data_IF_973671138116
#
_entry.id   IF_973671138116
#
_cell.length_a   1.000
_cell.length_b   1.000
_cell.length_c   1.000
_cell.angle_alpha   90.00
_cell.angle_beta   90.00
_cell.angle_gamma   90.00
#
_symmetry.space_group_name_H-M   'P 1'
#
loop_
_entity.id
_entity.type
_entity.pdbx_description
1 polymer ?
#
# COMPACT_ATOMS: atom_id res chain seq x y z
N UNK A 1 6.53 -4.84 -9.82
CA UNK A 1 4.80 -4.55 -9.77
C UNK A 1 4.47 -3.41 -9.70
N UNK A 2 2.93 -3.11 -10.14
CA UNK A 2 2.25 -1.65 -10.26
C UNK A 2 1.74 -1.50 -9.01
N UNK A 3 2.41 -0.03 -8.64
CA UNK A 3 1.42 0.04 -7.21
C UNK A 3 0.18 1.10 -7.15
N UNK A 4 -0.49 0.63 -6.75
CA UNK A 4 -2.12 1.40 -6.27
C UNK A 4 -2.29 2.49 -5.59
N UNK A 5 -1.59 3.89 -5.45
CA UNK A 5 -2.53 4.74 -4.55
C UNK A 5 -3.16 4.16 -3.50
N UNK A 6 -3.54 4.18 -2.06
CA UNK A 6 -5.15 3.47 -1.66
C UNK A 6 -5.28 4.86 -0.80
N UNK A 7 -7.03 4.89 -0.92
CA UNK A 7 -7.44 6.39 -0.07
C UNK A 7 -8.75 5.90 0.70
N UNK A 8 -9.28 6.14 1.82
CA UNK A 8 -10.26 5.99 2.41
C UNK A 8 -10.88 7.09 2.21
N UNK A 9 -12.78 6.92 2.32
CA UNK A 9 -13.41 8.13 1.21
C UNK A 9 -14.57 7.92 2.87
N UNK A 10 -14.77 9.35 3.19
CA UNK A 10 -15.77 9.37 4.29
C UNK A 10 -16.96 8.88 4.02
N UNK A 11 -17.53 7.71 5.26
CA UNK A 11 -18.68 7.13 5.04
C UNK A 11 -20.01 8.13 4.43
N UNK A 12 -20.57 7.86 3.54
CA UNK A 12 -21.96 8.73 3.01
C UNK A 12 -21.26 8.93 2.18
N UNK A 13 -19.95 9.58 1.46
CA UNK A 13 -19.66 10.10 0.02
C UNK A 13 -19.89 8.93 -0.66
N UNK A 14 -19.99 9.93 -1.98
CA UNK A 14 -19.56 8.91 -3.40
C UNK A 14 -18.02 8.24 -3.38
N UNK A 15 -18.37 6.74 -4.05
CA UNK A 15 -16.99 6.78 -3.94
C UNK A 15 -16.19 7.42 -5.53
N UNK A 16 -14.94 7.75 -5.60
CA UNK A 16 -14.70 8.37 -6.30
C UNK A 16 -14.51 7.88 -7.77
N UNK A 17 -14.66 7.78 -9.06
CA UNK A 17 -14.26 6.65 -10.39
C UNK A 17 -13.46 7.36 -10.97
N UNK A 18 -12.52 8.49 -10.92
CA UNK A 18 -11.76 9.22 -11.40
C UNK A 18 -10.67 9.85 -10.00
N UNK A 19 -9.22 9.79 -11.16
CA UNK A 19 -8.44 10.67 -9.82
C UNK A 19 -8.72 11.91 -9.88
N UNK A 20 -9.45 13.01 -10.89
CA UNK A 20 -10.19 14.02 -10.91
C UNK A 20 -11.06 14.46 -9.81
N UNK A 21 -12.26 13.46 -9.71
CA UNK A 21 -13.07 13.17 -8.41
C UNK A 21 -12.52 12.67 -7.52
N UNK A 22 -11.39 12.35 -6.67
CA UNK A 22 -10.76 11.31 -5.52
C UNK A 22 -10.41 12.79 -5.21
N UNK A 23 -9.38 13.98 -5.84
CA UNK A 23 -8.83 14.89 -5.59
C UNK A 23 -9.46 16.06 -4.97
N UNK A 24 -10.78 16.18 -6.09
CA UNK A 24 -12.20 16.76 -5.22
C UNK A 24 -12.55 16.46 -3.75
N UNK A 25 -12.52 15.54 -3.38
CA UNK A 25 -12.92 14.98 -2.32
C UNK A 25 -11.88 14.70 -1.08
N UNK A 26 -10.64 14.40 -1.58
CA UNK A 26 -9.59 14.97 -0.89
C UNK A 26 -9.11 16.59 -0.34
N UNK A 27 -9.10 17.54 -1.59
CA UNK A 27 -9.45 18.66 -0.63
C UNK A 27 -10.66 19.18 0.49
N UNK A 28 -11.78 18.98 -0.43
CA UNK A 28 -12.74 18.58 0.77
C UNK A 28 -12.94 18.12 2.19
N UNK A 29 -11.95 17.09 2.48
CA UNK A 29 -11.74 16.60 3.81
C UNK A 29 -12.10 15.27 3.73
N UNK A 30 -12.94 14.75 2.47
CA UNK A 30 -14.20 14.00 2.37
C UNK A 30 -13.06 12.38 1.98
N UNK A 31 -12.12 12.65 1.42
CA UNK A 31 -10.88 11.53 1.11
C UNK A 31 -9.67 11.82 1.92
N UNK A 32 -8.68 10.66 1.91
CA UNK A 32 -7.62 10.91 2.54
C UNK A 32 -6.58 9.42 2.48
N UNK A 33 -5.31 9.67 2.34
CA UNK A 33 -4.50 8.56 2.08
C UNK A 33 -5.20 7.22 3.29
N UNK A 34 -4.43 5.73 2.94
CA UNK A 34 -5.49 5.02 3.37
C UNK A 34 -4.27 4.63 4.66
N UNK A 35 -5.32 4.60 6.04
CA UNK A 35 -4.42 4.23 7.21
C UNK A 35 -3.45 5.83 7.77
N UNK A 36 -3.89 6.70 6.71
CA UNK A 36 -2.96 7.92 6.87
C UNK A 36 -3.24 8.58 8.88
N UNK A 37 -4.11 8.36 9.46
CA UNK A 37 -4.64 8.59 10.89
C UNK A 37 -3.79 7.81 11.74
N UNK A 38 -3.48 6.34 11.42
CA UNK A 38 -3.42 5.35 12.11
C UNK A 38 -2.05 5.01 11.95
N UNK A 39 -1.28 4.96 11.01
CA UNK A 39 0.11 4.82 10.45
C UNK A 39 0.81 5.64 9.64
N UNK A 40 1.22 6.74 10.00
CA UNK A 40 1.51 7.66 8.58
C UNK A 40 2.45 6.85 7.92
N UNK A 41 3.38 6.27 8.58
CA UNK A 41 5.22 5.17 7.83
C UNK A 41 4.33 4.06 7.20
N UNK A 42 3.02 3.90 7.58
CA UNK A 42 2.43 2.47 6.43
C UNK A 42 2.58 2.51 5.32
N UNK A 43 2.42 4.02 4.68
CA UNK A 43 1.63 4.52 3.59
C UNK A 43 2.97 5.22 3.20
N UNK A 44 4.14 5.87 3.40
CA UNK A 44 4.68 7.00 3.33
C UNK A 44 5.50 6.97 2.69
N UNK A 45 5.93 5.87 1.29
CA UNK A 45 6.72 5.48 0.38
C UNK A 45 6.18 6.05 -0.58
N UNK A 46 4.41 5.42 -0.69
CA UNK A 46 3.79 6.05 -2.08
C UNK A 46 4.20 7.14 -2.50
N UNK A 47 4.13 8.04 -1.43
CA UNK A 47 4.72 9.68 -1.97
C UNK A 47 3.47 10.36 -2.23
N UNK A 48 2.13 9.98 -1.79
CA UNK A 48 0.93 10.91 -1.86
C UNK A 48 0.86 12.42 -2.50
N UNK A 49 2.22 13.27 -2.07
CA UNK A 49 2.23 14.86 -2.64
C UNK A 49 2.63 14.68 -3.58
N UNK A 50 3.29 13.69 -4.10
CA UNK A 50 4.00 13.24 -5.59
C UNK A 50 3.37 13.28 -6.46
N UNK A 51 2.46 11.93 -5.80
CA UNK A 51 1.22 11.63 -6.74
C UNK A 51 -0.03 12.54 -7.12
N UNK A 52 -0.47 13.20 -5.93
CA UNK A 52 -1.49 14.83 -6.01
C UNK A 52 -0.68 15.27 -6.88
N UNK A 53 0.30 15.75 -7.07
CA UNK A 53 0.52 17.06 -7.79
C UNK A 53 1.07 16.56 -9.38
N UNK A 54 0.38 15.34 -10.06
CA UNK A 54 0.57 15.04 -10.75
C UNK A 54 -0.54 15.47 -11.88
N UNK A 55 -0.78 16.30 -12.88
CA UNK A 55 -1.77 16.00 -14.02
C UNK A 55 -2.58 14.80 -13.89
N UNK A 56 -3.82 14.86 -14.21
CA UNK A 56 -4.72 13.67 -14.76
C UNK A 56 -3.93 12.98 -15.81
N UNK A 57 -3.74 11.75 -15.93
CA UNK A 57 -2.93 11.19 -17.36
C UNK A 57 -4.02 11.07 -18.55
N UNK A 58 -3.88 11.48 -19.81
CA UNK A 58 -4.70 11.09 -20.57
C UNK A 58 -5.09 9.25 -20.94
N UNK A 59 -4.13 8.23 -20.07
CA UNK A 59 -4.05 7.31 -20.16
C UNK A 59 -3.43 6.81 -18.98
N UNK A 60 -3.65 4.88 -18.54
CA UNK A 60 -3.01 4.84 -17.69
C UNK A 60 -0.97 4.73 -17.66
N UNK A 61 -0.62 4.87 -16.79
CA UNK A 61 0.55 4.83 -17.07
C UNK A 61 1.40 5.32 -15.63
N UNK A 62 3.22 4.45 -15.93
CA UNK A 62 4.04 4.54 -14.51
C UNK A 62 4.26 5.79 -14.35
N UNK A 63 3.92 6.84 -12.89
CA UNK A 63 4.09 7.57 -12.45
C UNK A 63 5.56 7.72 -12.15
N UNK A 64 5.84 7.40 -10.94
CA UNK A 64 7.41 6.81 -10.96
C UNK A 64 7.70 5.39 -10.15
N UNK A 65 8.92 5.22 -9.65
CA UNK A 65 9.34 4.10 -9.21
C UNK A 65 9.66 4.46 -7.64
N UNK A 66 9.61 3.96 -6.77
CA UNK A 66 9.85 3.93 -5.07
C UNK A 66 10.39 2.98 -4.81
N UNK A 67 11.55 3.27 -3.44
CA UNK A 67 12.29 1.87 -2.95
C UNK A 67 11.10 1.52 -1.72
N UNK A 68 11.11 0.07 -1.80
CA UNK A 68 10.71 -0.30 -0.80
C UNK A 68 11.07 -0.26 0.69
N UNK A 69 10.15 0.46 1.85
CA UNK A 69 10.82 0.64 3.42
C UNK A 69 9.62 -0.41 4.21
N UNK A 70 10.08 -0.92 5.29
CA UNK A 70 9.43 -1.27 6.47
C UNK A 70 8.72 0.35 7.08
N UNK A 71 7.00 -0.20 7.21
CA UNK A 71 5.91 -1.15 7.09
C UNK A 71 5.79 -1.08 6.07
N UNK A 72 5.72 -0.49 4.76
CA UNK A 72 4.89 -0.55 3.89
C UNK A 72 4.69 -1.50 3.17
N UNK A 73 3.45 -2.02 3.36
CA UNK A 73 2.40 -2.87 2.23
C UNK A 73 1.55 -2.26 1.55
N UNK A 74 1.90 -1.70 0.01
CA UNK A 74 1.11 -1.09 -1.38
C UNK A 74 -0.10 -2.09 -1.47
N UNK A 75 -1.14 -1.59 -1.99
CA UNK A 75 -1.93 -2.53 -3.04
C UNK A 75 -1.38 -2.31 -4.12
N UNK A 76 -1.10 -3.43 -5.14
CA UNK A 76 -0.47 -3.46 -6.38
C UNK A 76 -1.21 -4.76 -6.89
N UNK A 77 -0.95 -4.42 -8.23
CA UNK A 77 -1.16 -5.38 -9.50
C UNK A 77 0.00 -5.82 -10.11
N UNK A 78 0.14 -6.87 -10.44
CA UNK A 78 1.16 -8.30 -11.19
C UNK A 78 0.47 -8.81 -11.91
N UNK A 79 1.50 -9.57 -13.25
CA UNK A 79 1.13 -10.82 -14.00
C UNK A 79 0.83 -11.76 -12.96
N UNK A 80 -0.32 -12.81 -12.74
CA UNK A 80 -0.03 -13.85 -12.19
C UNK A 80 0.74 -14.87 -12.21
N UNK A 81 1.59 -14.96 -13.28
CA UNK A 81 3.18 -15.77 -13.07
C UNK A 81 4.46 -14.83 -12.72
N UNK A 82 5.25 -15.17 -11.96
CA UNK A 82 6.42 -14.66 -11.49
C UNK A 82 6.22 -14.24 -9.89
N UNK A 83 5.17 -13.60 -9.89
CA UNK A 83 5.02 -13.51 -8.41
C UNK A 83 5.07 -14.55 -7.22
N UNK A 84 5.81 -13.96 -5.91
CA UNK A 84 5.55 -15.10 -5.09
C UNK A 84 4.40 -15.55 -4.51
N UNK A 85 4.03 -16.54 -3.64
CA UNK A 85 2.62 -17.07 -3.71
C UNK A 85 2.59 -15.21 -2.94
N UNK A 86 1.06 -15.27 -3.38
CA UNK A 86 -0.38 -14.40 -2.21
C UNK A 86 -0.50 -14.63 -1.16
N UNK A 87 -0.59 -15.83 -0.56
CA UNK A 87 -1.10 -16.77 0.76
C UNK A 87 -0.14 -16.36 1.86
N UNK A 88 0.61 -15.54 1.87
CA UNK A 88 1.44 -14.97 2.39
C UNK A 88 1.65 -13.71 2.56
N UNK A 89 0.95 -12.77 3.41
CA UNK A 89 1.60 -11.80 4.15
C UNK A 89 2.73 -11.61 5.13
N UNK A 90 3.72 -10.81 5.20
CA UNK A 90 3.79 -9.35 4.27
C UNK A 90 4.52 -9.79 3.13
N UNK A 91 3.86 -9.42 1.68
CA UNK A 91 4.46 -9.83 0.49
C UNK A 91 5.21 -9.04 -0.02
N UNK A 92 4.94 -7.46 0.01
CA UNK A 92 5.73 -6.62 -0.23
C UNK A 92 7.18 -6.70 0.03
N UNK A 93 7.72 -7.12 1.29
CA UNK A 93 8.47 -7.35 2.03
C UNK A 93 9.51 -8.61 1.14
N UNK A 94 8.57 -9.20 0.68
CA UNK A 94 9.63 -10.91 -0.50
C UNK A 94 9.55 -10.02 -1.34
N UNK A 95 8.39 -9.37 -2.11
CA UNK A 95 9.07 -8.78 -3.66
C UNK A 95 10.08 -8.15 -3.57
N UNK A 96 10.28 -7.15 -2.38
CA UNK A 96 11.53 -6.27 -2.58
C UNK A 96 12.37 -7.24 -2.41
N UNK A 97 12.78 -8.69 -1.80
CA UNK A 97 13.97 -9.65 -1.52
C UNK A 97 14.09 -9.94 -2.99
N UNK A 98 13.08 -10.42 -3.80
CA UNK A 98 13.16 -10.83 -4.87
C UNK A 98 13.16 -10.06 -5.94
N UNK A 99 13.79 -8.90 -5.51
CA UNK A 99 14.42 -7.76 -6.53
C UNK A 99 13.51 -6.97 -7.18
N UNK A 100 12.10 -7.15 -7.41
CA UNK A 100 11.11 -6.32 -7.31
C UNK A 100 11.32 -4.97 -7.24
N UNK A 101 11.02 -4.21 -8.80
CA UNK A 101 10.93 -2.74 -8.24
C UNK A 101 8.97 -2.46 -8.09
N UNK A 102 9.22 -1.08 -7.74
CA UNK A 102 7.35 -0.59 -6.82
C UNK A 102 7.42 0.75 -8.03
N UNK A 103 6.48 0.20 -8.92
CA UNK A 103 6.25 1.45 -9.78
C UNK A 103 4.91 1.73 -9.70
N UNK A 104 4.93 3.22 -9.05
CA UNK A 104 3.36 3.59 -8.98
C UNK A 104 2.79 4.26 -9.85
N UNK A 105 1.61 3.92 -10.08
CA UNK A 105 0.61 4.19 -11.06
C UNK A 105 0.52 5.37 -10.80
N UNK A 106 -0.08 6.46 -12.28
CA UNK A 106 -0.67 7.42 -12.38
C UNK A 106 -2.16 7.19 -12.85
N UNK A 107 -3.04 7.77 -12.25
CA UNK A 107 -4.52 7.75 -12.91
C UNK A 107 -5.27 6.12 -12.40
N UNK A 108 -4.61 5.35 -11.59
CA UNK A 108 -5.34 4.37 -10.91
C UNK A 108 -5.19 4.50 -9.34
N UNK A 109 -5.78 3.95 -8.56
CA UNK A 109 -5.90 4.21 -7.07
C UNK A 109 -6.64 2.98 -7.08
N UNK A 110 -7.07 2.86 -4.84
CA UNK A 110 -7.89 1.68 -4.88
C UNK A 110 -8.19 2.54 -3.32
N UNK A 111 -9.68 2.65 -3.21
CA UNK A 111 -10.30 2.88 -2.25
C UNK A 111 -11.16 2.53 -1.53
N UNK A 112 -11.25 2.85 0.22
CA UNK A 112 -12.05 2.09 0.99
C UNK A 112 -13.08 2.99 1.75
N UNK A 113 -14.13 2.15 1.97
CA UNK A 113 -15.26 3.27 2.30
C UNK A 113 -15.46 3.27 3.57
N UNK A 114 -15.11 4.51 4.39
CA UNK A 114 -15.12 5.02 5.53
C UNK A 114 -13.77 5.19 6.07
N UNK A 115 -13.84 5.92 7.35
CA UNK A 115 -12.13 6.48 7.62
C UNK A 115 -11.96 5.28 8.40
N UNK A 116 -10.73 4.88 8.52
CA UNK A 116 -10.03 4.23 9.68
C UNK A 116 -9.71 4.90 10.90
N UNK A 117 -10.38 4.69 11.65
CA UNK A 117 -10.15 5.95 13.38
C UNK A 117 -9.38 5.29 14.41
N UNK A 118 -8.87 5.58 14.61
CA UNK A 118 -8.04 4.89 16.33
C UNK A 118 -9.54 5.05 16.89
N UNK A 119 -9.81 3.10 18.17
CA UNK A 119 -10.72 2.83 18.51
C UNK A 119 -11.88 1.98 17.88
N UNK A 120 -11.90 2.35 16.30
CA UNK A 120 -12.77 2.19 15.52
C UNK A 120 -12.70 0.18 15.08
N UNK A 121 -11.94 -0.35 15.87
CA UNK A 121 -11.77 -1.79 15.90
C UNK A 121 -12.02 -3.07 16.74
N UNK A 122 -12.37 -3.68 16.18
CA UNK A 122 -12.88 -4.95 16.75
C UNK A 122 -11.87 -5.31 18.20
N UNK A 123 -12.48 -5.81 19.05
CA UNK A 123 -12.04 -6.58 20.69
C UNK A 123 -11.20 -7.70 20.04
N UNK A 124 -10.12 -7.91 20.42
CA UNK A 124 -8.95 -9.43 20.03
C UNK A 124 -8.61 -8.13 18.58
N UNK A 125 -8.21 -7.11 18.60
CA UNK A 125 -7.07 -6.84 17.56
C UNK A 125 -5.52 -6.38 18.09
N UNK A 126 -5.75 -6.38 19.19
CA UNK A 126 -4.27 -5.91 19.69
C UNK A 126 -3.59 -7.36 19.88
N UNK A 127 -4.36 -8.32 20.10
CA UNK A 127 -3.94 -9.65 20.61
C UNK A 127 -3.39 -10.50 19.30
N UNK A 128 -4.54 -10.26 18.04
CA UNK A 128 -4.18 -10.52 16.80
C UNK A 128 -3.25 -9.68 16.11
N UNK A 129 -2.83 -8.51 16.45
CA UNK A 129 -1.35 -7.93 15.69
C UNK A 129 0.06 -8.21 16.41
N UNK A 130 -0.50 -8.81 18.12
CA UNK A 130 0.50 -9.37 18.39
C UNK A 130 1.13 -10.79 17.75
N UNK A 131 0.13 -11.75 17.59
CA UNK A 131 0.33 -12.83 16.48
C UNK A 131 1.09 -12.62 15.66
N UNK A 132 0.43 -11.69 14.51
CA UNK A 132 1.01 -11.28 13.66
C UNK A 132 2.37 -10.64 13.30
N UNK A 133 3.16 -9.87 14.79
CA UNK A 133 4.10 -9.44 14.57
C UNK A 133 4.95 -10.54 14.55
N UNK A 134 4.53 -11.20 15.73
CA UNK A 134 5.45 -12.77 15.92
C UNK A 134 5.81 -13.56 14.22
N UNK A 135 4.34 -14.02 13.63
CA UNK A 135 4.49 -14.59 12.49
C UNK A 135 5.65 -14.32 11.29
N UNK A 136 5.30 -12.55 11.32
CA UNK A 136 5.99 -11.52 10.24
C UNK A 136 7.65 -11.78 10.59
N UNK A 137 8.01 -12.02 12.16
CA UNK A 137 9.30 -11.85 12.56
C UNK A 137 10.04 -13.61 12.45
N UNK A 138 8.84 -14.71 12.00
CA UNK A 138 9.47 -15.91 11.90
C UNK A 138 9.65 -15.71 10.55
N UNK A 139 9.14 -15.39 9.48
CA UNK A 139 9.07 -15.22 7.65
C UNK A 139 10.19 -14.20 7.45
N UNK A 140 10.11 -12.79 8.45
CA UNK A 140 11.25 -12.27 8.14
C UNK A 140 13.04 -13.07 8.37
N UNK A 141 12.98 -13.65 9.15
CA UNK A 141 14.08 -14.53 9.54
C UNK A 141 14.39 -15.69 8.52
N UNK A 142 13.38 -16.19 7.73
CA UNK A 142 13.84 -17.23 6.76
C UNK A 142 13.88 -16.29 5.56
N UNK A 143 13.66 -15.16 4.69
CA UNK A 143 13.93 -14.69 3.59
C UNK A 143 15.01 -14.58 3.37
N UNK A 144 16.43 -14.55 3.94
CA UNK A 144 17.78 -14.75 3.62
C UNK A 144 18.10 -15.49 3.06
N UNK A 145 17.34 -17.24 3.60
CA UNK A 145 17.36 -18.36 2.96
C UNK A 145 17.43 -18.37 2.18
N UNK A 146 16.04 -18.17 2.08
CA UNK A 146 14.91 -17.84 0.41
C UNK A 146 15.50 -17.23 -0.77
N UNK A 147 16.40 -16.22 -0.71
CA UNK A 147 16.50 -15.44 -1.15
C UNK A 147 18.21 -15.16 -0.94
N UNK A 148 19.09 -16.29 -1.22
CA UNK A 148 20.46 -15.89 -0.85
C UNK A 148 21.09 -15.12 -1.73
N UNK A 149 21.08 -14.36 -2.80
CA UNK A 149 21.68 -14.28 -4.03
C UNK A 149 21.24 -12.20 -3.42
N UNK A 150 20.49 -12.43 -2.65
CA UNK A 150 19.35 -10.74 -2.83
C UNK A 150 20.75 -9.87 -1.77
N UNK A 151 21.18 -8.99 -2.34
CA UNK A 151 21.46 -7.64 -1.52
C UNK A 151 21.04 -6.92 -0.55
N UNK A 152 19.45 -7.12 -0.93
CA UNK A 152 18.27 -6.40 -0.14
C UNK A 152 17.54 -6.61 1.40
N UNK A 153 17.41 -5.91 2.17
CA UNK A 153 16.60 -6.48 3.64
C UNK A 153 15.22 -5.41 3.85
N UNK A 154 14.82 -6.82 4.70
CA UNK A 154 13.41 -6.65 5.28
C UNK A 154 13.91 -6.52 6.51
#
# INVERSE_FOLDING_TARGET
VFVLPAFEVRAGTAMPGSKAELLLRWDAGDARPFYGALCPRCQAPTDFGRWRALPPPPRLRVAYEVPWRDPWEPFYVAPAGGVPCPTLSPQACELHMAGFRFAVLDGAFVAHRGFKEPGGFHEGREAELGHNRRLFRSFRAELPRRYPGSARRC
#
